data_IF_630234917667
#
_entry.id   IF_630234917667
#
_cell.length_a   1.000
_cell.length_b   1.000
_cell.length_c   1.000
_cell.angle_alpha   90.00
_cell.angle_beta   90.00
_cell.angle_gamma   90.00
#
_symmetry.space_group_name_H-M   'P 1'
#
loop_
_entity.id
_entity.type
_entity.pdbx_description
1 polymer ?
#
# COMPACT_ATOMS: atom_id res chain seq x y z
N UNK A 1 -13.06 -49.15 -30.73
CA UNK A 1 -11.81 -50.47 -31.39
C UNK A 1 -11.06 -50.02 -31.92
N UNK A 2 -9.44 -49.95 -31.41
CA UNK A 2 -8.86 -50.98 -30.58
C UNK A 2 -7.83 -49.85 -29.79
N UNK A 3 -7.94 -49.20 -28.58
CA UNK A 3 -6.28 -50.06 -27.65
C UNK A 3 -5.19 -50.78 -27.99
N UNK A 4 -4.29 -49.97 -27.51
CA UNK A 4 -2.98 -50.60 -26.49
C UNK A 4 -2.60 -49.56 -25.73
N UNK A 5 -2.35 -50.29 -24.69
CA UNK A 5 -1.30 -49.60 -23.40
C UNK A 5 0.11 -49.48 -23.93
N UNK A 6 0.69 -48.72 -22.77
CA UNK A 6 2.04 -49.02 -22.29
C UNK A 6 1.95 -48.06 -20.82
N UNK A 7 1.50 -48.82 -19.75
CA UNK A 7 2.12 -48.48 -18.45
C UNK A 7 3.50 -49.01 -18.40
N UNK A 8 4.84 -48.44 -18.01
CA UNK A 8 5.29 -48.68 -15.97
C UNK A 8 6.10 -48.40 -15.80
N UNK A 9 6.16 -48.31 -14.61
CA UNK A 9 6.74 -47.56 -13.13
C UNK A 9 8.09 -47.91 -13.22
N UNK A 10 8.84 -47.11 -12.62
CA UNK A 10 9.64 -47.26 -11.44
C UNK A 10 10.32 -46.32 -10.75
N UNK A 11 10.12 -46.45 -9.62
CA UNK A 11 10.81 -45.78 -8.63
C UNK A 11 11.78 -46.08 -8.48
N UNK A 12 12.88 -45.05 -7.91
CA UNK A 12 14.27 -45.39 -6.39
C UNK A 12 15.93 -45.46 -7.74
N UNK A 13 16.68 -45.03 -7.50
CA UNK A 13 17.71 -45.05 -6.26
C UNK A 13 19.02 -44.03 -6.29
N UNK A 14 18.71 -43.66 -5.05
CA UNK A 14 20.11 -42.14 -5.03
C UNK A 14 21.40 -42.95 -5.42
N UNK A 15 22.33 -42.01 -6.16
CA UNK A 15 23.49 -41.93 -6.30
C UNK A 15 24.16 -40.74 -5.71
N UNK A 16 24.64 -40.66 -4.65
CA UNK A 16 25.60 -39.75 -4.30
C UNK A 16 26.86 -39.42 -4.84
N UNK A 17 27.32 -38.22 -5.40
CA UNK A 17 28.56 -37.61 -5.83
C UNK A 17 28.64 -36.14 -5.52
N UNK A 18 29.23 -36.19 -4.18
CA UNK A 18 30.50 -35.44 -4.14
C UNK A 18 30.91 -34.05 -4.49
N UNK A 19 31.10 -33.20 -3.16
CA UNK A 19 31.25 -31.98 -2.88
C UNK A 19 32.68 -31.97 -4.25
N UNK A 20 32.84 -31.10 -5.19
CA UNK A 20 33.92 -30.42 -5.54
C UNK A 20 33.93 -28.93 -4.89
N UNK A 21 35.20 -29.01 -4.38
CA UNK A 21 35.50 -27.30 -3.96
C UNK A 21 36.16 -26.79 -5.54
N UNK A 22 35.14 -25.36 -4.76
CA UNK A 22 35.13 -24.60 -5.93
C UNK A 22 35.73 -23.42 -5.28
N UNK A 23 37.34 -23.25 -5.45
CA UNK A 23 37.66 -22.32 -5.21
C UNK A 23 37.22 -20.58 -4.62
N UNK A 24 37.46 -19.94 -3.52
CA UNK A 24 37.16 -19.38 -3.22
C UNK A 24 38.56 -18.20 -3.70
N UNK A 25 37.99 -18.19 -4.84
CA UNK A 25 39.18 -16.98 -5.63
C UNK A 25 38.51 -15.45 -4.50
N UNK A 26 39.32 -14.31 -4.11
CA UNK A 26 38.95 -13.27 -3.39
C UNK A 26 39.23 -12.70 -4.89
N UNK A 27 37.64 -11.88 -4.67
CA UNK A 27 37.47 -10.91 -5.81
C UNK A 27 38.74 -9.46 -5.54
N UNK A 28 40.10 -9.91 -6.42
CA UNK A 28 40.80 -8.30 -5.61
C UNK A 28 40.15 -7.14 -6.78
N UNK A 29 39.43 -6.83 -6.17
CA UNK A 29 39.15 -5.21 -6.62
C UNK A 29 40.54 -4.44 -6.64
N UNK A 30 40.87 -4.70 -8.06
CA UNK A 30 41.80 -2.98 -8.54
C UNK A 30 40.88 -2.10 -8.08
N UNK A 31 40.71 -1.33 -7.24
CA UNK A 31 40.37 0.12 -6.82
C UNK A 31 41.58 1.04 -7.10
N UNK A 32 41.94 1.47 -8.52
CA UNK A 32 42.68 2.86 -8.90
C UNK A 32 42.23 3.24 -7.76
N UNK A 33 43.22 3.55 -5.99
CA UNK A 33 42.87 5.08 -5.46
C UNK A 33 42.70 6.53 -5.96
N UNK A 34 42.11 6.19 -7.22
CA UNK A 34 41.49 7.90 -7.27
C UNK A 34 41.15 8.69 -6.22
N UNK A 35 42.13 9.66 -5.96
CA UNK A 35 41.70 10.50 -4.72
C UNK A 35 40.52 10.82 -4.42
N UNK A 36 39.92 10.46 -3.33
CA UNK A 36 38.56 10.67 -2.88
C UNK A 36 38.52 12.43 -2.17
N UNK A 37 38.02 12.86 -3.28
CA UNK A 37 37.60 14.40 -3.02
C UNK A 37 37.36 14.56 -1.21
N UNK A 38 37.69 15.45 -0.66
CA UNK A 38 38.64 15.78 0.61
C UNK A 38 36.45 16.24 1.00
N UNK A 39 35.43 16.55 0.07
CA UNK A 39 34.18 16.41 0.26
C UNK A 39 33.28 15.46 0.35
N UNK A 40 33.61 14.13 -0.19
CA UNK A 40 33.20 12.82 -0.52
C UNK A 40 33.83 12.00 1.17
N UNK A 41 34.77 12.19 1.37
CA UNK A 41 35.35 11.77 2.74
C UNK A 41 34.78 12.57 4.16
N UNK A 42 34.55 14.23 3.62
CA UNK A 42 33.50 14.70 5.09
C UNK A 42 32.35 14.16 4.93
N UNK A 43 31.63 13.93 3.47
CA UNK A 43 29.91 13.61 3.13
C UNK A 43 29.96 12.17 4.18
N UNK A 44 31.11 11.38 4.29
CA UNK A 44 31.00 9.81 4.45
C UNK A 44 31.62 9.94 6.52
N UNK A 45 31.92 10.61 6.65
CA UNK A 45 31.82 10.46 8.15
C UNK A 45 30.45 11.57 8.79
N UNK A 46 30.07 12.47 8.17
CA UNK A 46 28.52 13.54 8.70
C UNK A 46 27.65 12.10 8.86
N UNK A 47 27.60 11.30 7.73
CA UNK A 47 26.37 10.48 7.54
C UNK A 47 26.55 8.90 8.28
N UNK A 48 28.05 8.71 8.51
CA UNK A 48 27.95 7.47 9.82
C UNK A 48 27.81 8.30 11.11
N UNK A 49 28.19 9.67 11.24
CA UNK A 49 27.57 10.52 12.62
C UNK A 49 25.95 10.35 12.78
N UNK A 50 25.50 10.45 11.71
CA UNK A 50 24.27 10.81 11.30
C UNK A 50 23.27 9.35 11.50
N UNK A 51 24.19 8.40 10.86
CA UNK A 51 23.34 6.94 11.57
C UNK A 51 24.16 6.42 12.70
N UNK A 52 25.03 7.06 13.18
CA UNK A 52 25.32 6.80 15.41
C UNK A 52 23.95 7.39 15.82
N UNK A 53 23.46 8.53 15.35
CA UNK A 53 22.95 9.47 16.08
C UNK A 53 21.72 9.05 16.31
N UNK A 54 21.24 8.31 14.59
CA UNK A 54 19.55 7.32 14.71
C UNK A 54 19.74 6.05 15.19
N UNK A 55 20.77 5.57 15.47
CA UNK A 55 20.79 4.25 16.41
C UNK A 55 20.42 4.82 17.58
N UNK A 56 21.63 5.62 18.23
CA UNK A 56 21.41 5.92 19.91
C UNK A 56 19.61 6.19 19.92
N UNK A 57 19.28 7.37 19.21
CA UNK A 57 18.01 8.11 19.23
C UNK A 57 17.15 6.68 19.27
N UNK A 58 17.11 5.67 18.36
CA UNK A 58 16.23 4.31 18.33
C UNK A 58 16.42 3.38 19.81
N UNK A 59 17.72 3.44 20.22
CA UNK A 59 18.42 2.88 21.64
C UNK A 59 17.40 3.61 23.19
N UNK A 60 17.43 5.01 22.96
CA UNK A 60 16.90 5.63 23.55
C UNK A 60 15.36 5.77 23.38
N UNK A 61 14.76 5.37 22.67
CA UNK A 61 13.28 4.72 22.34
C UNK A 61 13.04 4.01 22.43
N UNK A 62 13.86 2.50 22.71
CA UNK A 62 13.60 1.49 23.26
C UNK A 62 13.83 1.37 24.18
N UNK A 63 14.80 2.40 25.33
CA UNK A 63 14.90 2.31 26.32
C UNK A 63 14.07 2.97 26.97
N UNK A 64 13.61 3.46 27.12
CA UNK A 64 11.54 4.47 27.36
C UNK A 64 10.86 3.65 27.26
N UNK A 65 10.63 2.42 26.28
CA UNK A 65 10.06 2.03 26.84
C UNK A 65 9.65 0.60 27.49
N UNK A 66 9.19 0.76 28.86
CA UNK A 66 8.84 0.28 30.00
C UNK A 66 8.48 -0.75 29.58
N UNK A 67 8.37 -2.24 30.24
CA UNK A 67 7.99 -3.39 30.20
C UNK A 67 6.50 -3.23 30.44
N UNK A 68 5.70 -2.70 29.61
CA UNK A 68 4.50 -2.62 29.42
C UNK A 68 3.95 -3.79 28.75
N UNK A 69 3.00 -4.63 29.36
CA UNK A 69 2.92 -5.99 28.37
C UNK A 69 2.70 -5.70 27.16
N UNK A 70 3.63 -5.90 26.17
CA UNK A 70 2.98 -5.38 24.60
C UNK A 70 1.64 -5.59 24.38
N UNK A 71 1.23 -4.68 24.22
CA UNK A 71 -0.16 -4.84 23.65
C UNK A 71 -0.34 -5.03 22.49
N UNK A 72 -0.83 -5.98 21.68
CA UNK A 72 -0.04 -6.52 20.14
C UNK A 72 -1.71 -6.05 19.38
N UNK A 73 -2.55 -5.67 18.57
CA UNK A 73 -2.96 -6.07 17.82
C UNK A 73 -3.46 -7.28 17.15
N UNK A 74 -2.10 -7.54 16.25
CA UNK A 74 -2.34 -9.01 15.66
C UNK A 74 -2.23 -10.00 16.63
N UNK A 75 -3.49 -10.57 16.39
CA UNK A 75 -4.03 -12.07 16.89
C UNK A 75 -4.84 -11.65 18.09
N UNK A 76 -5.11 -10.81 18.65
CA UNK A 76 -5.70 -10.30 19.56
C UNK A 76 -6.89 -9.74 19.06
N UNK A 77 -8.05 -10.04 20.21
CA UNK A 77 -9.67 -9.65 20.02
C UNK A 77 -9.78 -8.41 19.63
N UNK A 78 -9.10 -7.71 19.27
CA UNK A 78 -8.64 -6.08 18.81
C UNK A 78 -9.05 -6.46 17.22
N UNK A 79 -7.94 -7.58 16.67
CA UNK A 79 -7.21 -7.41 15.28
C UNK A 79 -8.96 -7.38 14.47
N UNK A 80 -10.13 -8.39 14.43
CA UNK A 80 -11.00 -8.17 13.50
C UNK A 80 -11.73 -7.33 13.37
N UNK A 81 -12.39 -7.06 15.01
CA UNK A 81 -13.16 -5.56 14.58
C UNK A 81 -12.39 -4.32 14.12
N UNK A 82 -11.37 -4.57 14.25
CA UNK A 82 -10.50 -3.33 13.83
C UNK A 82 -10.42 -3.28 12.22
N UNK A 83 -9.85 -3.77 11.97
CA UNK A 83 -10.00 -4.80 10.36
C UNK A 83 -10.90 -3.92 9.96
N UNK A 84 -12.47 -4.91 9.98
CA UNK A 84 -13.09 -4.42 9.90
C UNK A 84 -13.63 -2.89 9.96
N UNK A 85 -14.00 -2.21 10.75
CA UNK A 85 -13.72 -0.98 10.70
C UNK A 85 -13.06 -0.70 10.24
N UNK A 86 -11.98 -0.42 9.64
CA UNK A 86 -10.95 0.12 8.54
C UNK A 86 -11.61 -0.40 7.36
N UNK A 87 -11.71 -1.28 6.78
CA UNK A 87 -12.24 -2.06 5.61
C UNK A 87 -13.42 -0.72 4.92
N UNK A 88 -14.52 -0.66 5.96
CA UNK A 88 -15.85 -0.02 5.75
C UNK A 88 -15.25 1.34 5.62
N UNK A 89 -14.52 1.95 5.88
CA UNK A 89 -13.83 3.25 6.10
C UNK A 89 -12.92 3.83 5.21
N UNK A 90 -11.50 2.70 5.02
CA UNK A 90 -11.38 3.46 3.95
C UNK A 90 -11.53 3.61 2.11
N UNK A 91 -13.22 2.97 1.81
CA UNK A 91 -13.46 3.72 0.33
C UNK A 91 -13.72 4.98 0.71
N UNK A 92 -14.36 5.41 2.06
CA UNK A 92 -14.28 6.86 2.43
C UNK A 92 -13.63 7.86 2.10
N UNK A 93 -12.29 7.27 3.52
CA UNK A 93 -11.71 7.90 4.16
C UNK A 93 -10.34 7.33 3.66
N UNK A 94 -9.78 7.61 2.38
CA UNK A 94 -8.58 6.90 1.70
C UNK A 94 -7.32 6.76 2.97
N UNK A 95 -6.81 8.18 3.53
CA UNK A 95 -5.97 8.37 4.22
C UNK A 95 -6.63 8.94 5.72
N UNK A 96 -6.11 8.27 7.08
CA UNK A 96 -6.58 8.81 8.49
C UNK A 96 -6.05 9.88 8.76
N UNK A 97 -6.63 10.65 9.13
CA UNK A 97 -6.85 11.80 9.97
C UNK A 97 -6.35 12.47 10.53
N UNK A 98 -5.72 13.26 11.18
CA UNK A 98 -4.42 13.81 11.95
C UNK A 98 -5.30 15.20 12.50
N UNK A 99 -5.82 15.03 13.70
CA UNK A 99 -6.22 13.80 14.75
C UNK A 99 -6.84 13.20 14.27
N UNK A 100 -7.19 11.82 14.45
CA UNK A 100 -8.05 10.71 13.98
C UNK A 100 -9.43 10.97 15.27
N UNK A 101 -10.18 11.62 15.59
CA UNK A 101 -12.07 11.63 16.24
C UNK A 101 -12.20 10.14 16.04
N UNK A 102 -13.01 9.97 14.57
CA UNK A 102 -13.50 8.51 14.89
C UNK A 102 -12.58 7.13 15.03
N UNK A 103 -11.29 7.19 14.72
CA UNK A 103 -10.72 5.84 15.26
C UNK A 103 -10.40 6.04 16.45
N UNK A 104 -10.21 6.86 17.16
CA UNK A 104 -10.27 7.07 18.78
C UNK A 104 -11.32 6.58 19.40
N UNK A 105 -12.71 7.16 19.10
CA UNK A 105 -14.29 6.74 19.59
C UNK A 105 -13.99 5.19 18.59
N UNK A 106 -14.00 4.33 17.85
CA UNK A 106 -13.82 3.35 18.13
C UNK A 106 -13.04 2.56 18.49
N UNK A 107 -11.90 3.11 19.30
CA UNK A 107 -11.27 2.27 19.82
C UNK A 107 -11.40 1.98 21.32
N UNK A 108 -12.02 3.12 21.31
CA UNK A 108 -12.45 3.26 23.38
C UNK A 108 -14.22 2.49 23.09
N UNK A 109 -14.64 2.22 22.48
CA UNK A 109 -15.84 1.24 22.04
C UNK A 109 -15.06 -0.32 22.32
N UNK A 110 -14.07 -0.13 21.87
CA UNK A 110 -13.61 -1.65 21.29
C UNK A 110 -13.08 -1.76 22.81
N UNK A 111 -12.38 -0.94 23.42
CA UNK A 111 -11.52 -1.01 25.40
C UNK A 111 -12.79 -1.41 25.91
N UNK A 112 -13.79 -0.58 25.82
CA UNK A 112 -15.10 -1.00 26.68
C UNK A 112 -15.66 -2.32 26.50
N UNK A 113 -15.89 -3.02 25.39
CA UNK A 113 -16.63 -3.98 25.30
C UNK A 113 -16.01 -5.16 25.18
N UNK A 114 -14.55 -4.97 25.19
CA UNK A 114 -13.25 -5.96 25.21
C UNK A 114 -12.84 -6.19 26.88
N UNK A 115 -13.52 -5.71 27.37
CA UNK A 115 -12.76 -5.06 28.96
C UNK A 115 -11.68 -4.90 29.13
N UNK A 116 -11.00 -4.16 28.39
CA UNK A 116 -9.50 -4.21 28.04
C UNK A 116 -9.57 -3.41 29.34
N UNK A 117 -8.17 -3.93 30.45
CA UNK A 117 -7.95 -2.93 31.68
C UNK A 117 -6.53 -2.27 31.55
N UNK A 118 -6.12 -2.06 30.00
CA UNK A 118 -5.05 -1.20 30.14
C UNK A 118 -5.53 0.18 30.01
N UNK A 119 -4.40 1.03 30.40
CA UNK A 119 -4.64 2.44 29.87
C UNK A 119 -4.89 2.84 28.47
N UNK A 120 -5.62 3.75 28.46
CA UNK A 120 -6.46 4.01 26.66
C UNK A 120 -5.48 4.83 26.18
N UNK A 121 -4.80 5.67 26.36
CA UNK A 121 -3.38 6.06 25.90
C UNK A 121 -2.82 5.07 25.07
N UNK A 122 -2.56 4.01 25.40
CA UNK A 122 -1.52 2.61 25.37
C UNK A 122 -2.42 2.10 24.29
N UNK A 123 -3.33 1.66 24.79
CA UNK A 123 -4.32 0.78 23.54
C UNK A 123 -4.45 1.41 22.20
N UNK A 124 -4.99 3.10 22.09
CA UNK A 124 -4.73 3.76 21.29
C UNK A 124 -3.70 4.33 20.61
N UNK A 125 -2.59 3.85 21.02
CA UNK A 125 -1.17 4.61 20.39
C UNK A 125 -0.97 2.66 19.63
N UNK A 126 -1.01 2.02 20.17
CA UNK A 126 -0.96 0.44 19.76
C UNK A 126 -2.03 0.47 18.28
N UNK A 127 -2.88 0.28 18.23
CA UNK A 127 -4.40 0.65 17.44
C UNK A 127 -4.07 1.45 16.16
N UNK A 128 -3.27 2.74 16.41
CA UNK A 128 -3.61 3.58 15.92
C UNK A 128 -2.42 3.30 14.89
N UNK A 129 -0.85 3.04 15.52
CA UNK A 129 0.50 1.94 14.64
C UNK A 129 -0.70 1.13 13.77
N UNK A 130 -1.07 0.15 14.19
CA UNK A 130 -2.01 -1.15 13.35
C UNK A 130 -2.34 -0.70 12.17
N UNK A 131 -3.29 0.38 12.73
CA UNK A 131 -4.51 0.92 11.49
C UNK A 131 -3.59 1.70 10.36
N UNK A 132 -2.60 2.76 10.95
CA UNK A 132 -1.85 3.32 9.97
C UNK A 132 -1.12 2.19 8.63
N UNK A 133 -0.56 1.03 9.39
CA UNK A 133 0.07 0.15 8.67
C UNK A 133 -1.03 -0.64 7.54
N UNK A 134 -2.40 -0.55 8.25
CA UNK A 134 -3.34 -1.70 7.27
C UNK A 134 -3.95 -0.44 6.53
N UNK A 135 -4.12 0.67 6.39
CA UNK A 135 -4.47 1.38 5.35
C UNK A 135 -3.23 1.89 4.57
N UNK A 136 -1.68 1.47 4.87
CA UNK A 136 -1.07 1.57 3.91
C UNK A 136 -1.31 0.19 3.03
N UNK A 137 -1.24 -1.12 3.83
CA UNK A 137 -1.97 -2.19 3.04
C UNK A 137 -2.97 -1.83 1.68
N UNK A 138 -3.81 -1.30 2.30
CA UNK A 138 -5.13 -1.64 1.92
C UNK A 138 -4.89 -0.74 0.39
N UNK A 139 -4.13 0.53 0.62
CA UNK A 139 -3.58 1.44 -0.33
C UNK A 139 -2.92 0.48 -1.70
N UNK A 140 -1.95 0.07 -1.28
CA UNK A 140 -0.87 -0.75 -1.97
C UNK A 140 -1.58 -1.99 -3.12
N UNK A 141 -2.91 -2.71 -2.36
CA UNK A 141 -4.19 -3.38 -2.69
C UNK A 141 -4.99 -2.80 -4.11
N UNK A 142 -4.67 -1.11 -4.03
CA UNK A 142 -5.66 -0.64 -4.55
C UNK A 142 -4.54 -0.34 -5.60
N UNK A 143 -3.77 0.14 -5.27
CA UNK A 143 -2.40 0.80 -6.32
C UNK A 143 -2.52 -0.51 -7.32
N UNK A 144 -2.17 -1.97 -6.60
CA UNK A 144 -1.98 -3.23 -7.43
C UNK A 144 -2.93 -3.28 -8.65
N UNK A 145 -4.37 -2.68 -8.42
CA UNK A 145 -5.26 -3.17 -9.65
C UNK A 145 -5.46 -1.87 -10.59
N UNK A 146 -4.96 -1.07 -10.07
CA UNK A 146 -4.90 -0.06 -11.04
C UNK A 146 -3.67 0.10 -11.97
N UNK A 147 -3.10 -0.60 -11.57
CA UNK A 147 -1.46 -1.00 -12.59
C UNK A 147 -1.46 -1.65 -13.05
N UNK A 148 -2.36 -2.82 -13.17
CA UNK A 148 -2.51 -4.26 -13.55
C UNK A 148 -2.86 -4.21 -15.04
N UNK A 149 -1.88 -4.70 -15.76
CA UNK A 149 -1.78 -5.04 -17.03
C UNK A 149 -3.57 -5.67 -17.54
N UNK A 150 -3.96 -6.45 -16.63
CA UNK A 150 -5.20 -7.27 -17.16
C UNK A 150 -6.00 -7.44 -15.85
N UNK A 151 -7.68 -6.90 -15.95
CA UNK A 151 -7.64 -5.90 -16.63
C UNK A 151 -7.36 -4.87 -17.16
N UNK A 152 -7.15 -4.29 -18.02
CA UNK A 152 -7.34 -2.80 -17.92
C UNK A 152 -8.05 -2.20 -17.40
N UNK A 153 -8.24 -1.90 -16.05
CA UNK A 153 -9.48 -1.05 -15.06
C UNK A 153 -9.44 0.47 -15.47
N UNK A 154 -8.53 1.22 -16.25
CA UNK A 154 -8.92 3.02 -17.15
C UNK A 154 -9.92 2.64 -18.22
N UNK A 155 -10.23 1.51 -18.26
CA UNK A 155 -11.40 1.98 -19.72
C UNK A 155 -12.50 1.34 -19.03
N UNK A 156 -13.40 0.52 -17.80
CA UNK A 156 -14.15 0.49 -17.08
C UNK A 156 -15.07 0.92 -16.90
N UNK A 157 -16.32 1.15 -17.14
CA UNK A 157 -17.60 1.88 -16.51
C UNK A 157 -17.22 2.74 -15.08
N UNK A 158 -18.17 3.63 -15.00
CA UNK A 158 -17.47 4.06 -13.43
C UNK A 158 -17.76 2.60 -11.87
N UNK A 159 -19.26 2.03 -12.86
CA UNK A 159 -19.42 1.43 -10.87
C UNK A 159 -18.36 0.20 -11.05
N UNK A 160 -18.43 -0.54 -12.58
CA UNK A 160 -17.46 -1.71 -12.79
C UNK A 160 -15.87 -0.66 -12.11
N UNK A 161 -15.35 0.10 -12.33
CA UNK A 161 -14.09 0.78 -11.80
C UNK A 161 -14.20 0.46 -10.07
N UNK A 162 -14.58 1.50 -9.51
CA UNK A 162 -15.28 1.57 -8.43
C UNK A 162 -15.56 0.16 -7.54
N UNK A 163 -16.23 -1.16 -8.05
CA UNK A 163 -16.33 -2.37 -7.95
C UNK A 163 -14.89 -3.28 -7.58
N UNK A 164 -13.64 -2.75 -9.02
CA UNK A 164 -12.80 -3.43 -9.14
C UNK A 164 -12.31 -3.21 -8.19
N UNK A 165 -11.80 -1.33 -7.93
CA UNK A 165 -10.68 -1.30 -6.79
C UNK A 165 -11.00 -1.57 -5.71
N UNK A 166 -12.18 -1.43 -5.12
CA UNK A 166 -12.76 -1.24 -3.74
C UNK A 166 -13.49 -2.45 -3.45
N UNK A 167 -14.10 -3.26 -3.98
CA UNK A 167 -15.07 -4.53 -3.82
C UNK A 167 -14.39 -5.24 -2.55
N UNK A 168 -13.30 -5.33 -2.35
CA UNK A 168 -13.00 -5.84 -1.20
C UNK A 168 -13.30 -5.15 0.23
N UNK A 169 -13.55 -3.84 -0.36
CA UNK A 169 -13.90 -3.08 1.23
C UNK A 169 -15.22 -2.53 1.21
N UNK A 170 -15.88 -2.26 -0.14
CA UNK A 170 -17.45 -1.96 0.04
C UNK A 170 -18.19 -3.26 1.00
N UNK A 171 -18.97 -2.76 1.91
CA UNK A 171 -19.71 -3.68 2.92
C UNK A 171 -21.38 -2.92 2.67
N UNK A 172 -21.82 -3.15 1.41
CA UNK A 172 -23.26 -2.52 1.47
C UNK A 172 -23.32 -0.78 1.11
N UNK A 173 -24.22 -0.65 0.33
CA UNK A 173 -24.54 0.64 -0.13
C UNK A 173 -23.63 1.47 -0.52
N UNK A 174 -23.72 1.59 -1.71
CA UNK A 174 -22.67 3.04 -2.30
C UNK A 174 -23.05 3.78 -2.20
N UNK A 175 -22.39 4.61 -1.46
CA UNK A 175 -22.88 5.96 -1.17
C UNK A 175 -21.75 7.22 -2.13
N UNK A 176 -22.11 8.58 -2.12
CA UNK A 176 -21.82 9.80 -2.96
C UNK A 176 -20.16 9.72 -2.83
N UNK A 177 -19.43 9.32 -1.48
CA UNK A 177 -18.29 9.83 -1.26
C UNK A 177 -17.03 8.21 -1.69
N UNK A 178 -17.68 7.63 -1.86
CA UNK A 178 -16.68 6.34 -2.24
C UNK A 178 -16.63 6.18 -3.55
N UNK A 179 -17.81 7.23 -4.91
CA UNK A 179 -17.75 7.40 -5.61
C UNK A 179 -17.02 8.46 -6.18
N UNK A 180 -17.22 9.91 -5.40
CA UNK A 180 -16.21 10.75 -5.79
C UNK A 180 -14.61 10.36 -5.61
N UNK A 181 -14.22 9.52 -4.81
CA UNK A 181 -13.05 8.67 -3.91
C UNK A 181 -12.53 8.08 -5.44
N UNK A 182 -13.55 7.60 -5.89
CA UNK A 182 -13.32 6.62 -7.22
C UNK A 182 -12.78 7.74 -8.48
N UNK A 183 -14.00 8.38 -8.68
CA UNK A 183 -13.75 9.68 -9.84
C UNK A 183 -12.12 10.37 -9.52
N UNK A 184 -12.34 10.30 -8.12
CA UNK A 184 -10.62 11.24 -8.23
C UNK A 184 -9.52 10.29 -8.26
N UNK A 185 -9.35 9.44 -7.90
CA UNK A 185 -8.45 8.08 -8.32
C UNK A 185 -8.43 8.08 -9.56
N UNK A 186 -9.17 7.50 -10.74
CA UNK A 186 -9.32 7.88 -12.21
C UNK A 186 -8.96 8.60 -12.83
N UNK A 187 -10.04 10.10 -12.39
CA UNK A 187 -9.10 11.53 -12.93
C UNK A 187 -7.25 11.34 -12.78
N UNK A 188 -6.77 11.46 -11.40
CA UNK A 188 -5.42 11.28 -11.38
C UNK A 188 -4.76 10.50 -11.96
N UNK A 189 -5.75 8.90 -12.31
CA UNK A 189 -4.33 7.95 -12.51
C UNK A 189 -4.72 8.41 -14.45
N UNK A 190 -5.57 9.06 -15.00
CA UNK A 190 -5.17 9.26 -16.02
C UNK A 190 -4.69 10.89 -16.44
N UNK A 191 -4.76 11.54 -15.74
CA UNK A 191 -3.49 13.14 -15.86
C UNK A 191 -2.00 12.57 -15.58
N UNK A 192 -1.83 11.74 -14.79
CA UNK A 192 -0.35 10.85 -14.57
C UNK A 192 0.17 10.17 -15.45
N UNK A 193 -1.04 9.83 -16.61
CA UNK A 193 -0.84 8.65 -17.35
C UNK A 193 -0.46 7.20 -17.18
N UNK A 194 -0.75 6.91 -15.73
CA UNK A 194 -0.51 5.42 -15.49
C UNK A 194 -1.18 4.34 -15.72
N UNK A 195 -2.20 4.65 -16.35
CA UNK A 195 -3.12 3.14 -16.60
C UNK A 195 -2.21 2.72 -18.10
N UNK A 196 -2.12 1.00 -18.03
CA UNK A 196 -1.29 0.54 -18.56
C UNK A 196 -0.97 0.94 -20.15
N UNK A 197 -2.04 0.66 -20.81
CA UNK A 197 -2.78 1.65 -22.09
C UNK A 197 -1.19 2.92 -22.38
N UNK A 198 -1.05 3.94 -21.38
CA UNK A 198 -0.69 5.10 -21.52
C UNK A 198 0.49 5.11 -21.28
N UNK A 199 0.75 4.37 -20.20
CA UNK A 199 1.84 4.65 -19.32
C UNK A 199 3.31 4.59 -19.06
N UNK A 200 4.19 5.57 -19.45
CA UNK A 200 5.79 5.44 -19.38
C UNK A 200 6.42 5.74 -17.99
N UNK A 201 5.22 6.39 -17.00
CA UNK A 201 5.84 6.96 -15.97
C UNK A 201 5.76 6.53 -14.20
N UNK A 202 5.17 5.34 -14.00
CA UNK A 202 4.92 4.81 -13.30
C UNK A 202 5.85 4.11 -12.13
N UNK A 203 7.72 4.08 -12.65
CA UNK A 203 8.23 4.01 -11.72
C UNK A 203 9.15 5.26 -11.04
N UNK A 204 8.84 6.28 -11.89
CA UNK A 204 9.01 7.60 -11.31
C UNK A 204 8.00 8.27 -9.70
N UNK A 205 6.87 7.97 -9.43
CA UNK A 205 5.83 8.45 -9.19
C UNK A 205 5.94 7.94 -7.56
N UNK A 206 5.53 8.86 -6.59
CA UNK A 206 5.49 8.87 -5.27
C UNK A 206 3.75 8.81 -5.27
N UNK A 207 2.77 7.57 -6.04
CA UNK A 207 1.84 7.44 -6.40
C UNK A 207 0.69 7.75 -5.34
N UNK A 208 0.86 7.20 -3.76
CA UNK A 208 0.24 8.01 -2.63
C UNK A 208 0.24 9.35 -2.59
N UNK A 209 1.24 9.68 -2.37
CA UNK A 209 1.37 11.25 -1.82
C UNK A 209 1.13 11.96 -2.91
N UNK A 210 1.34 12.26 -4.47
CA UNK A 210 1.11 12.88 -5.56
C UNK A 210 -0.90 13.29 -5.22
N UNK A 211 -0.95 11.72 -5.16
CA UNK A 211 -2.72 11.38 -5.29
C UNK A 211 -3.45 12.08 -3.96
N UNK A 212 -2.57 12.68 -2.85
CA UNK A 212 -3.27 13.15 -1.96
C UNK A 212 -3.18 14.74 -1.60
N UNK A 213 -2.02 15.04 -2.53
CA UNK A 213 -2.08 16.66 -2.72
C UNK A 213 -2.99 16.76 -3.79
N UNK A 214 -3.44 15.97 -4.84
CA UNK A 214 -4.35 16.18 -5.92
C UNK A 214 -5.96 16.02 -5.61
N UNK A 215 -6.19 14.82 -4.23
CA UNK A 215 -7.36 15.54 -3.72
C UNK A 215 -7.26 16.19 -2.84
N UNK A 216 -6.72 16.51 -2.24
CA UNK A 216 -6.65 17.87 -1.11
C UNK A 216 -7.05 19.45 -2.17
N UNK A 217 -6.40 19.41 -2.91
CA UNK A 217 -6.75 20.50 -4.12
C UNK A 217 -8.05 20.17 -4.50
N UNK A 218 -8.93 19.15 -5.14
CA UNK A 218 -9.95 18.72 -5.48
C UNK A 218 -11.18 19.16 -4.82
N UNK A 219 -10.84 18.76 -3.28
CA UNK A 219 -11.49 18.86 -2.14
C UNK A 219 -11.95 20.58 -1.64
N UNK A 220 -10.89 21.60 -1.96
CA UNK A 220 -10.62 22.23 -1.27
C UNK A 220 -11.15 23.50 -2.79
N UNK A 221 -11.55 22.90 -3.53
CA UNK A 221 -12.30 23.57 -4.97
C UNK A 221 -13.92 23.63 -4.23
N UNK A 222 -14.25 24.85 -4.40
CA UNK A 222 -16.08 25.13 -4.21
C UNK A 222 -16.76 25.08 -5.08
N UNK A 223 -16.14 24.92 -6.81
CA UNK A 223 -16.47 24.77 -7.87
C UNK A 223 -18.32 24.19 -7.34
N UNK A 224 -19.40 24.65 -8.03
CA UNK A 224 -20.86 24.28 -8.07
C UNK A 224 -21.10 23.08 -9.51
N UNK A 225 -21.26 22.04 -8.97
CA UNK A 225 -21.61 20.72 -10.06
C UNK A 225 -19.77 20.12 -10.56
N UNK A 226 -19.14 20.57 -9.56
CA UNK A 226 -17.67 19.78 -9.82
C UNK A 226 -17.54 18.00 -9.67
N UNK A 227 -18.47 17.51 -8.94
CA UNK A 227 -18.53 16.02 -9.30
C UNK A 227 -19.25 15.50 -10.06
N UNK A 228 -20.24 15.67 -10.75
CA UNK A 228 -20.63 16.05 -12.00
C UNK A 228 -19.88 16.36 -13.15
N UNK A 229 -19.50 17.80 -13.29
CA UNK A 229 -18.51 17.42 -14.19
C UNK A 229 -17.17 17.07 -14.69
N UNK A 230 -16.67 16.25 -13.42
CA UNK A 230 -15.47 14.99 -13.25
C UNK A 230 -16.06 13.95 -14.06
N UNK A 231 -17.07 13.00 -13.54
CA UNK A 231 -18.00 12.15 -13.84
C UNK A 231 -18.25 12.11 -15.28
N UNK A 232 -18.40 13.46 -15.65
CA UNK A 232 -19.24 13.28 -17.41
C UNK A 232 -18.00 13.38 -18.29
N UNK A 233 -16.81 14.29 -17.93
CA UNK A 233 -15.04 13.87 -18.43
C UNK A 233 -14.71 12.79 -18.60
N UNK A 234 -15.04 11.52 -17.40
CA UNK A 234 -14.38 10.28 -17.30
C UNK A 234 -15.39 9.85 -18.47
N UNK A 235 -16.65 9.83 -18.41
CA UNK A 235 -17.81 9.49 -19.52
C UNK A 235 -17.45 9.68 -20.24
N UNK A 236 -17.06 10.21 -20.75
CA UNK A 236 -17.16 11.12 -22.22
C UNK A 236 -15.99 10.49 -22.87
N UNK A 237 -14.59 10.31 -21.70
CA UNK A 237 -13.42 9.30 -22.32
C UNK A 237 -13.27 7.99 -22.42
N UNK A 238 -14.61 7.58 -22.32
CA UNK A 238 -14.72 6.55 -22.07
C UNK A 238 -15.02 5.79 -23.74
N UNK A 239 -16.43 6.65 -23.50
CA UNK A 239 -17.22 6.11 -24.61
C UNK A 239 -16.44 6.16 -25.90
N UNK A 240 -15.05 7.31 -26.14
CA UNK A 240 -14.59 7.54 -27.48
C UNK A 240 -13.62 6.52 -27.20
N UNK A 241 -13.00 5.80 -26.49
CA UNK A 241 -11.98 4.73 -25.86
C UNK A 241 -12.86 3.50 -26.65
N UNK A 242 -14.18 3.18 -26.42
CA UNK A 242 -14.72 2.10 -26.65
C UNK A 242 -15.38 1.66 -28.25
N UNK A 243 -15.43 3.31 -28.85
CA UNK A 243 -15.60 3.42 -30.07
C UNK A 243 -14.63 3.00 -31.04
N UNK A 244 -13.42 3.77 -30.15
CA UNK A 244 -11.96 3.70 -31.01
C UNK A 244 -11.29 2.26 -31.04
N UNK A 245 -12.26 1.09 -30.15
CA UNK A 245 -11.61 -0.62 -30.36
C UNK A 245 -12.77 -1.26 -30.80
N UNK A 246 -13.44 -0.79 -31.64
CA UNK A 246 -14.60 -1.26 -32.59
C UNK A 246 -14.03 -1.50 -34.05
#
# INVERSE_FOLDING_TARGET
MAETNYEDSQESQRSVEMFGEEDERPIQANVREGECCNVCRENNSLIKDILKELKEIREKMQSQQTDSKIICVEKSALERPLIEYLKGRFVRDIFLSSPDTKLKNKVMSLQRRLNLKEDFAVIFRVCLKYASRKMTDFRGQVKAKIVSVKPDVGNLPLPEFQQRIFGKFIKGVNGDLEEQNAIMIRSFCHEQKIFPKFGQNIGKLDFWGDFKSYRDTVLNDDMEGKWEKMRGREEKRIERYQRLSQ
#
